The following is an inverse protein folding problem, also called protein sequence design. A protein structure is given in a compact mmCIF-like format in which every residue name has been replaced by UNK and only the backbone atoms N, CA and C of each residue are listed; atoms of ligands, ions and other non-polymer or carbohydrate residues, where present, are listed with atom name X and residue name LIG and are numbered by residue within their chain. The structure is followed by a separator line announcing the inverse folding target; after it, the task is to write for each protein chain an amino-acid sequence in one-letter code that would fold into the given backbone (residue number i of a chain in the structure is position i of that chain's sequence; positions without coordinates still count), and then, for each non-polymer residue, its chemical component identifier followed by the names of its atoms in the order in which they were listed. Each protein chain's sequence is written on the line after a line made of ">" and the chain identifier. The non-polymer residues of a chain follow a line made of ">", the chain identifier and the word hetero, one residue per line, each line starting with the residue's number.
data_IF_964719173250
#
_entry.id   IF_964719173250
#
_cell.length_a   1.000
_cell.length_b   1.000
_cell.length_c   1.000
_cell.angle_alpha   90.00
_cell.angle_beta   90.00
_cell.angle_gamma   90.00
#
_symmetry.space_group_name_H-M   'P 1'
#
loop_
_entity.id
_entity.type
_entity.pdbx_description
1 polymer ?
#
# COMPACT_ATOMS: atom_id res chain seq x y z
N UNK A 1 -1.29 28.53 -3.54
CA UNK A 1 -1.94 26.84 -4.39
C UNK A 1 -0.92 26.04 -3.39
N UNK A 2 -1.46 24.93 -3.23
CA UNK A 2 -0.82 23.56 -2.99
C UNK A 2 -0.27 22.94 -3.88
N UNK A 3 1.61 22.24 -4.21
CA UNK A 3 1.57 20.98 -5.15
C UNK A 3 1.50 20.05 -4.92
N UNK A 4 0.50 19.70 -5.25
CA UNK A 4 -0.59 18.41 -5.27
C UNK A 4 0.55 17.13 -6.13
N UNK A 5 1.28 16.51 -5.58
CA UNK A 5 1.84 15.26 -6.73
C UNK A 5 0.56 14.25 -7.18
N UNK A 6 0.20 13.95 -8.11
CA UNK A 6 -0.46 13.08 -8.38
C UNK A 6 -0.16 11.93 -9.56
N UNK A 7 1.52 11.87 -9.34
CA UNK A 7 1.69 11.04 -9.98
C UNK A 7 1.64 9.36 -9.57
N UNK A 8 2.10 8.33 -9.95
CA UNK A 8 1.66 6.56 -9.52
C UNK A 8 2.73 6.85 -8.28
N UNK A 9 2.41 6.33 -7.63
CA UNK A 9 2.32 6.00 -5.64
C UNK A 9 1.59 4.85 -5.45
N UNK A 10 2.57 3.62 -4.66
CA UNK A 10 1.77 2.77 -3.59
C UNK A 10 2.45 2.84 -2.00
N UNK A 11 1.32 2.80 -1.49
CA UNK A 11 1.33 3.06 -0.37
C UNK A 11 1.86 1.57 0.10
N UNK A 12 2.74 0.89 1.07
CA UNK A 12 3.82 -0.29 1.05
C UNK A 12 2.82 -0.52 2.57
N UNK A 13 2.49 -2.27 2.83
CA UNK A 13 2.18 -2.47 4.42
C UNK A 13 2.52 -3.65 4.57
N UNK A 14 2.94 -4.22 5.65
CA UNK A 14 3.41 -5.05 6.42
C UNK A 14 2.23 -5.96 7.19
N UNK A 15 1.96 -6.94 6.88
CA UNK A 15 1.58 -7.98 7.73
C UNK A 15 2.14 -8.82 9.23
N UNK A 16 1.13 -9.22 9.94
CA UNK A 16 2.08 -9.20 11.14
C UNK A 16 2.74 -10.84 11.15
N UNK A 17 2.76 -11.37 9.79
CA UNK A 17 3.39 -12.25 9.41
C UNK A 17 5.07 -11.67 8.66
N UNK A 18 5.21 -10.69 8.58
CA UNK A 18 6.29 -10.08 8.01
C UNK A 18 6.38 -9.65 6.50
N UNK A 19 5.40 -10.32 5.85
CA UNK A 19 4.70 -9.99 4.34
C UNK A 19 4.82 -8.36 3.97
N UNK A 20 5.16 -8.64 2.93
CA UNK A 20 4.81 -7.15 2.13
C UNK A 20 3.85 -6.85 1.49
N UNK A 21 3.15 -5.76 1.22
CA UNK A 21 1.72 -5.45 0.15
C UNK A 21 2.07 -3.64 -0.13
N UNK A 22 1.65 -3.98 -1.48
CA UNK A 22 1.12 -2.59 -2.22
C UNK A 22 -0.05 -2.43 -2.55
N UNK A 23 -0.59 -1.00 -2.00
CA UNK A 23 -1.97 -0.96 -3.42
C UNK A 23 -1.86 0.75 -3.56
N UNK A 24 -2.16 1.69 -4.35
CA UNK A 24 -2.38 2.19 -5.30
C UNK A 24 -2.86 3.42 -4.09
N UNK A 25 -2.04 4.44 -3.75
CA UNK A 25 -2.86 5.56 -2.68
C UNK A 25 -3.88 6.30 -3.17
N UNK A 26 -4.37 6.16 -4.41
CA UNK A 26 -5.95 6.71 -5.23
C UNK A 26 -6.52 5.72 -4.72
N UNK A 27 -6.80 3.87 -4.31
CA UNK A 27 -7.75 3.48 -4.10
C UNK A 27 -7.88 3.40 -2.82
N UNK A 28 -7.37 4.21 -1.80
CA UNK A 28 -7.58 4.08 -0.20
C UNK A 28 -8.61 5.16 -0.05
N UNK A 29 -8.89 5.71 -1.21
CA UNK A 29 -10.44 6.61 -0.65
C UNK A 29 -11.41 6.17 -0.84
N UNK A 30 -11.47 4.67 -1.77
CA UNK A 30 -12.42 3.77 -2.36
C UNK A 30 -12.82 2.53 -1.47
N UNK A 31 -11.22 2.27 -1.44
CA UNK A 31 -11.27 0.71 -0.78
C UNK A 31 -10.70 0.49 0.96
N UNK A 32 -10.18 1.62 1.52
CA UNK A 32 -9.87 1.59 2.45
C UNK A 32 -8.55 1.02 2.92
N UNK A 33 -7.88 0.81 3.82
CA UNK A 33 -6.41 0.07 4.36
C UNK A 33 -6.46 -1.27 3.71
N UNK A 34 -5.36 -2.44 3.85
CA UNK A 34 -5.44 -3.61 3.49
C UNK A 34 -5.72 -3.95 4.80
N UNK A 35 -6.03 -5.22 4.64
CA UNK A 35 -6.60 -5.96 5.40
C UNK A 35 -5.87 -7.48 5.41
N UNK A 36 -5.08 -8.16 7.14
CA UNK A 36 -4.54 -9.11 6.89
C UNK A 36 -5.92 -10.16 6.41
N UNK A 37 -5.61 -11.02 4.97
CA UNK A 37 -6.30 -12.19 5.26
C UNK A 37 -6.27 -13.19 6.02
N UNK A 38 -5.05 -13.79 6.94
CA UNK A 38 -4.88 -14.74 7.10
C UNK A 38 -5.71 -14.39 8.68
N UNK A 39 -5.50 -13.40 9.44
CA UNK A 39 -6.10 -12.80 10.79
C UNK A 39 -7.23 -11.76 10.44
N UNK A 40 -7.18 -11.18 9.77
CA UNK A 40 -8.26 -10.61 9.41
C UNK A 40 -8.37 -8.87 10.38
N UNK A 41 -6.86 -8.41 10.40
CA UNK A 41 -6.60 -7.16 11.23
C UNK A 41 -5.88 -6.01 10.11
N UNK A 42 -5.95 -5.10 10.61
CA UNK A 42 -5.51 -3.99 9.69
C UNK A 42 -4.61 -4.12 9.40
N UNK A 43 -3.31 -4.03 8.48
CA UNK A 43 -2.17 -4.36 8.55
C UNK A 43 -1.55 -2.44 8.28
N UNK A 44 -0.03 -2.25 8.85
CA UNK A 44 0.60 -1.64 9.22
C UNK A 44 0.88 -0.83 7.60
N UNK A 45 0.57 0.62 7.45
CA UNK A 45 1.05 1.07 6.61
C UNK A 45 2.92 1.52 6.96
N UNK A 46 3.79 0.62 6.46
CA UNK A 46 5.26 1.16 6.81
C UNK A 46 6.21 2.24 6.28
N UNK A 47 5.07 2.70 4.74
CA UNK A 47 5.62 3.62 3.87
C UNK A 47 5.24 3.61 2.46
N UNK A 48 5.82 4.10 1.11
CA UNK A 48 5.50 4.27 -0.06
C UNK A 48 6.29 3.99 -0.66
N UNK A 49 5.97 3.89 -2.35
CA UNK A 49 7.29 3.63 -3.04
C UNK A 49 6.44 4.80 -4.37
N UNK A 50 7.43 5.37 -5.46
CA UNK A 50 7.29 5.59 -6.94
C UNK A 50 7.20 4.41 -7.98
N UNK A 51 7.60 3.62 -7.87
CA UNK A 51 8.59 2.73 -8.59
C UNK A 51 7.59 1.23 -8.74
N UNK A 52 6.90 1.06 -9.66
CA UNK A 52 6.36 0.11 -10.05
C UNK A 52 6.59 -1.02 -10.23
N UNK A 53 7.77 -1.34 -10.22
CA UNK A 53 8.65 -2.61 -10.27
C UNK A 53 8.75 -3.42 -9.03
N UNK A 54 9.09 -2.50 -7.93
CA UNK A 54 9.09 -2.39 -6.18
C UNK A 54 7.67 -2.85 -6.04
N UNK A 55 6.66 -2.18 -6.42
CA UNK A 55 5.29 -2.07 -5.89
C UNK A 55 4.72 -3.44 -6.62
N UNK A 56 5.07 -4.14 -7.91
CA UNK A 56 4.59 -5.38 -8.68
C UNK A 56 5.37 -6.96 -7.70
N UNK A 57 6.41 -6.12 -7.11
CA UNK A 57 7.46 -7.22 -6.28
C UNK A 57 6.39 -7.14 -4.99
N UNK A 58 6.00 -6.78 -4.51
CA UNK A 58 5.15 -6.83 -3.05
C UNK A 58 3.24 -7.13 -3.14
N UNK A 59 2.49 -6.76 -4.73
CA UNK A 59 1.43 -7.28 -5.01
C UNK A 59 1.75 -8.92 -4.89
N UNK A 60 1.66 -9.90 -3.42
CA UNK A 60 1.04 -10.98 -3.28
C UNK A 60 -0.32 -11.29 -3.06
#
# INVERSE_FOLDING_TARGET
>A
MANINTSEMWLVYQSDNGKYYAQPWGDVATAGGLIDPDTGDDMEVIGWTTNAADAAGWTA
#
